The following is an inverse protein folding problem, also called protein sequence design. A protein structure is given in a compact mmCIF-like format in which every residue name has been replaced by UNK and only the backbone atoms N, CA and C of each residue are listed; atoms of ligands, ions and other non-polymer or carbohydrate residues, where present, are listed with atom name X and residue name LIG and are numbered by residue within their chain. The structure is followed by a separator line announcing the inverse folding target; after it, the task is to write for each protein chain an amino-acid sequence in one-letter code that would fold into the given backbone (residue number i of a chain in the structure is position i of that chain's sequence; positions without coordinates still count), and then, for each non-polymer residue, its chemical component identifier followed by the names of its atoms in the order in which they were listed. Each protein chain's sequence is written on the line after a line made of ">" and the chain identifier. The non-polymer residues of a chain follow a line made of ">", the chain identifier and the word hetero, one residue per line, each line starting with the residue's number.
data_IF_428744529168
#
_entry.id   IF_428744529168
#
_cell.length_a   1.000
_cell.length_b   1.000
_cell.length_c   1.000
_cell.angle_alpha   90.00
_cell.angle_beta   90.00
_cell.angle_gamma   90.00
#
_symmetry.space_group_name_H-M   'P 1'
#
loop_
_entity.id
_entity.type
_entity.pdbx_description
1 polymer ?
#
# COMPACT_ATOMS: atom_id res chain seq x y z
N UNK A 1 -9.08 -0.61 -2.04
CA UNK A 1 -8.81 -1.50 -3.43
C UNK A 1 -9.07 -2.74 -2.99
N UNK A 2 -10.08 -3.44 -3.65
CA UNK A 2 -10.43 -5.04 -3.32
C UNK A 2 -9.98 -5.50 -4.91
N UNK A 3 -8.92 -5.95 -5.28
CA UNK A 3 -8.79 -6.96 -6.82
C UNK A 3 -9.42 -8.41 -6.52
N UNK A 4 -10.51 -8.58 -7.63
CA UNK A 4 -11.22 -9.77 -7.30
C UNK A 4 -10.43 -10.79 -7.72
N UNK A 5 -10.62 -11.98 -7.12
CA UNK A 5 -9.98 -13.41 -6.80
C UNK A 5 -9.75 -14.02 -8.48
N UNK A 6 -11.11 -14.08 -9.27
CA UNK A 6 -11.27 -14.03 -10.70
C UNK A 6 -9.94 -13.23 -11.99
N UNK A 7 -10.00 -11.88 -10.99
CA UNK A 7 -8.74 -11.43 -11.99
C UNK A 7 -7.60 -11.72 -11.59
N UNK A 8 -6.96 -11.97 -10.38
CA UNK A 8 -5.68 -12.81 -9.76
C UNK A 8 -5.49 -13.93 -10.90
N UNK A 9 -6.67 -14.82 -10.45
CA UNK A 9 -6.27 -16.19 -11.21
C UNK A 9 -6.17 -16.01 -12.63
N UNK A 10 -6.97 -15.11 -13.37
CA UNK A 10 -6.99 -14.89 -14.87
C UNK A 10 -5.56 -14.09 -15.74
N UNK A 11 -4.73 -13.32 -14.32
CA UNK A 11 -3.22 -13.03 -15.16
C UNK A 11 -2.13 -14.29 -14.58
N UNK A 12 -2.37 -14.96 -13.53
CA UNK A 12 -1.10 -15.78 -13.12
C UNK A 12 -1.58 -16.97 -14.37
N UNK A 13 -3.07 -17.68 -14.53
CA UNK A 13 -3.12 -18.07 -15.87
C UNK A 13 -2.64 -17.74 -17.03
N UNK A 14 -2.40 -16.20 -17.20
CA UNK A 14 -2.07 -15.81 -18.58
C UNK A 14 -0.41 -15.58 -18.42
N UNK A 15 0.01 -15.25 -17.61
CA UNK A 15 1.11 -15.24 -17.56
C UNK A 15 2.32 -16.40 -16.99
N UNK A 16 3.50 -16.09 -17.67
CA UNK A 16 4.51 -17.16 -16.79
C UNK A 16 5.53 -16.98 -16.08
N UNK A 17 5.82 -17.80 -14.75
CA UNK A 17 6.81 -17.29 -14.02
C UNK A 17 8.47 -17.56 -14.63
N UNK A 18 8.32 -18.00 -15.69
CA UNK A 18 10.23 -18.10 -16.16
C UNK A 18 9.90 -16.82 -16.72
N UNK A 19 9.30 -16.19 -17.46
CA UNK A 19 9.42 -15.13 -18.41
C UNK A 19 9.45 -14.23 -16.78
N UNK A 20 8.64 -13.84 -16.08
CA UNK A 20 8.48 -12.65 -14.78
C UNK A 20 10.00 -12.92 -13.97
N UNK A 21 10.73 -14.22 -13.91
CA UNK A 21 11.63 -14.05 -13.38
C UNK A 21 12.73 -14.20 -13.91
N UNK A 22 12.99 -14.87 -15.66
CA UNK A 22 13.89 -14.74 -16.21
C UNK A 22 14.30 -13.03 -16.54
N UNK A 23 13.53 -12.21 -16.68
CA UNK A 23 13.58 -10.55 -16.66
C UNK A 23 14.72 -9.94 -15.64
N UNK A 24 14.65 -10.93 -14.33
CA UNK A 24 15.38 -10.30 -13.38
C UNK A 24 16.47 -10.80 -13.18
N UNK A 25 16.54 -12.38 -12.91
CA UNK A 25 17.33 -13.69 -12.73
C UNK A 25 17.66 -13.96 -14.36
N UNK A 26 19.02 -14.51 -14.01
CA UNK A 26 19.50 -15.72 -15.06
C UNK A 26 19.26 -16.60 -15.09
N UNK A 27 18.14 -17.32 -15.52
CA UNK A 27 17.60 -19.10 -15.36
C UNK A 27 18.65 -19.65 -16.92
N UNK A 28 18.62 -21.06 -16.15
CA UNK A 28 19.34 -22.23 -17.26
C UNK A 28 18.29 -23.39 -17.40
N UNK A 29 17.71 -23.87 -17.99
CA UNK A 29 16.92 -24.96 -18.00
C UNK A 29 17.65 -26.30 -17.51
N UNK A 30 17.18 -26.89 -17.15
CA UNK A 30 17.28 -28.46 -16.47
C UNK A 30 16.54 -29.68 -15.91
N UNK A 31 16.32 -30.23 -17.01
CA UNK A 31 14.89 -31.38 -16.88
C UNK A 31 13.84 -30.32 -16.57
N UNK A 32 12.69 -30.51 -15.93
CA UNK A 32 12.04 -29.78 -16.25
C UNK A 32 11.60 -28.69 -14.93
N UNK A 33 12.82 -28.03 -14.82
CA UNK A 33 13.13 -26.62 -13.95
C UNK A 33 13.68 -26.03 -14.49
N UNK A 34 13.83 -24.49 -14.54
CA UNK A 34 14.93 -23.63 -14.51
C UNK A 34 15.46 -23.43 -13.50
N UNK A 35 16.83 -23.63 -13.16
CA UNK A 35 17.54 -22.82 -11.85
C UNK A 35 17.92 -21.48 -12.61
N UNK A 36 18.27 -20.38 -11.47
CA UNK A 36 19.38 -19.67 -11.52
C UNK A 36 19.45 -19.33 -9.82
N UNK A 37 20.46 -18.09 -9.84
CA UNK A 37 21.14 -17.74 -8.28
C UNK A 37 19.94 -17.46 -7.67
N UNK A 38 19.66 -17.69 -6.63
CA UNK A 38 18.36 -16.87 -5.21
C UNK A 38 18.71 -15.34 -4.92
N UNK A 39 18.00 -14.56 -5.53
CA UNK A 39 18.09 -13.12 -5.26
C UNK A 39 17.91 -12.49 -3.70
N UNK A 40 17.26 -13.31 -3.49
CA UNK A 40 16.88 -13.39 -1.37
C UNK A 40 17.73 -13.69 -0.59
N UNK A 41 19.17 -14.09 -0.91
CA UNK A 41 20.18 -14.32 -0.34
C UNK A 41 21.65 -13.96 -1.44
N UNK A 42 22.96 -14.16 -0.51
CA UNK A 42 23.91 -14.54 -0.84
C UNK A 42 24.05 -15.65 -1.77
N UNK A 43 23.55 -15.83 -2.91
CA UNK A 43 23.95 -16.91 -3.36
C UNK A 43 25.20 -17.15 -4.59
N UNK A 44 26.22 -18.21 -4.44
CA UNK A 44 26.91 -18.45 -5.61
C UNK A 44 26.58 -19.54 -6.43
N UNK A 45 25.90 -20.25 -5.85
CA UNK A 45 25.60 -21.56 -6.71
C UNK A 45 24.21 -21.33 -6.92
N UNK A 46 23.25 -21.71 -8.63
CA UNK A 46 22.18 -22.09 -8.32
C UNK A 46 21.30 -22.83 -8.05
N UNK A 47 20.41 -22.12 -6.45
CA UNK A 47 20.02 -22.80 -5.74
C UNK A 47 18.09 -22.59 -5.62
N UNK A 48 17.95 -21.69 -6.77
CA UNK A 48 16.41 -21.40 -7.02
C UNK A 48 16.01 -22.24 -8.04
N UNK A 49 15.18 -23.14 -7.78
CA UNK A 49 14.16 -23.79 -9.32
C UNK A 49 12.77 -23.02 -9.38
N UNK A 50 12.87 -22.68 -10.47
CA UNK A 50 11.65 -22.44 -11.18
C UNK A 50 11.04 -23.31 -12.21
N UNK A 51 10.02 -24.07 -11.53
CA UNK A 51 8.85 -25.03 -12.46
C UNK A 51 7.15 -23.84 -13.34
N UNK A 52 7.90 -24.21 -14.33
CA UNK A 52 6.96 -23.74 -15.26
C UNK A 52 5.76 -24.35 -15.41
N UNK A 53 5.64 -25.90 -15.24
CA UNK A 53 4.24 -26.43 -14.99
C UNK A 53 3.01 -26.18 -13.89
N UNK A 54 4.17 -25.69 -12.76
CA UNK A 54 4.01 -25.74 -11.36
C UNK A 54 3.30 -24.13 -11.65
N UNK A 55 3.64 -23.14 -11.97
CA UNK A 55 3.93 -21.53 -11.94
C UNK A 55 4.61 -21.23 -10.69
N UNK A 56 5.98 -22.09 -10.32
CA UNK A 56 6.05 -22.21 -8.63
C UNK A 56 7.44 -21.82 -8.72
N UNK A 57 8.36 -20.82 -7.85
CA UNK A 57 9.36 -21.26 -7.47
C UNK A 57 9.67 -21.39 -6.35
N UNK A 58 10.89 -21.81 -5.74
CA UNK A 58 11.28 -22.79 -4.70
C UNK A 58 13.15 -22.62 -4.18
N UNK A 59 13.79 -21.62 -3.34
CA UNK A 59 15.05 -21.85 -3.13
C UNK A 59 15.57 -22.66 -2.32
N UNK A 60 16.04 -23.69 -2.66
CA UNK A 60 16.81 -25.04 -1.79
C UNK A 60 17.60 -24.15 -0.30
N UNK A 61 17.93 -22.72 -0.54
CA UNK A 61 19.17 -22.28 -0.16
C UNK A 61 18.14 -21.90 1.33
N UNK A 62 17.65 -21.09 1.45
CA UNK A 62 16.83 -20.16 1.82
C UNK A 62 15.29 -20.28 2.32
N UNK A 63 14.81 -21.06 1.76
CA UNK A 63 13.61 -21.66 1.66
C UNK A 63 12.19 -20.24 0.87
N UNK A 64 13.01 -19.58 0.21
CA UNK A 64 11.89 -18.45 -0.69
C UNK A 64 11.49 -19.24 -1.52
N UNK A 65 10.00 -18.77 -1.81
CA UNK A 65 8.61 -19.38 -2.16
C UNK A 65 7.49 -18.72 -2.99
N UNK A 66 7.20 -19.13 -3.85
CA UNK A 66 5.59 -18.51 -4.45
C UNK A 66 5.49 -18.70 -5.74
N UNK A 67 4.50 -17.96 -6.28
CA UNK A 67 4.25 -17.35 -7.48
C UNK A 67 4.99 -16.48 -7.99
N UNK A 68 4.36 -16.01 -9.19
CA UNK A 68 4.99 -14.51 -9.23
C UNK A 68 4.67 -13.58 -9.31
N UNK A 69 3.66 -13.45 -8.40
CA UNK A 69 3.19 -12.30 -7.83
C UNK A 69 4.12 -12.35 -6.23
N UNK A 70 4.20 -13.40 -5.74
CA UNK A 70 5.05 -13.35 -4.44
C UNK A 70 6.47 -12.87 -4.73
N UNK A 71 7.07 -13.49 -5.96
CA UNK A 71 8.12 -12.96 -6.59
C UNK A 71 8.83 -11.58 -6.82
N UNK A 72 7.64 -11.08 -7.65
CA UNK A 72 7.68 -9.33 -7.67
C UNK A 72 7.19 -8.46 -6.07
N UNK A 73 7.10 -9.22 -5.57
CA UNK A 73 6.60 -8.39 -4.30
C UNK A 73 7.80 -8.34 -3.34
N UNK A 74 8.75 -9.26 -3.51
CA UNK A 74 9.87 -10.09 -2.62
C UNK A 74 11.24 -9.36 -3.30
N UNK A 75 10.73 -9.09 -4.53
CA UNK A 75 12.24 -8.62 -5.36
C UNK A 75 12.32 -7.31 -5.27
N UNK A 76 11.48 -6.81 -5.72
CA UNK A 76 11.12 -5.24 -6.44
C UNK A 76 10.28 -4.91 -4.62
N UNK A 77 10.43 -5.11 -3.61
CA UNK A 77 9.58 -5.00 -2.25
C UNK A 77 8.66 -4.02 -2.68
N UNK A 78 7.58 -4.59 -3.92
CA UNK A 78 6.52 -3.90 -4.79
C UNK A 78 5.35 -4.10 -2.98
N UNK A 79 4.18 -3.70 -3.51
CA UNK A 79 2.85 -3.94 -2.33
C UNK A 79 1.99 -5.01 -3.46
N UNK A 80 0.77 -5.54 -3.04
CA UNK A 80 0.46 -6.88 -3.65
C UNK A 80 -0.21 -6.04 -4.98
N UNK A 81 -0.93 -4.66 -4.73
CA UNK A 81 -1.71 -4.04 -6.30
C UNK A 81 -0.52 -3.79 -6.90
N UNK A 82 0.60 -3.25 -6.45
CA UNK A 82 1.65 -3.02 -7.37
C UNK A 82 1.87 -4.20 -8.25
N UNK A 83 1.99 -5.06 -7.53
CA UNK A 83 2.74 -6.53 -8.23
C UNK A 83 1.90 -7.31 -8.97
N UNK A 84 0.25 -6.54 -9.19
CA UNK A 84 -0.37 -7.32 -9.55
C UNK A 84 -0.70 -6.70 -11.13
N UNK A 85 -0.26 -5.21 -10.45
CA UNK A 85 -0.68 -4.27 -12.30
C UNK A 85 0.92 -4.98 -12.80
N UNK A 86 2.11 -4.60 -12.32
CA UNK A 86 2.81 -5.08 -13.04
C UNK A 86 2.86 -6.17 -13.84
N UNK A 87 2.43 -7.43 -13.47
CA UNK A 87 2.30 -8.67 -14.73
C UNK A 87 0.58 -8.11 -15.07
N UNK A 88 0.05 -7.59 -14.87
CA UNK A 88 -1.33 -7.50 -15.67
C UNK A 88 -0.72 -6.48 -16.97
N UNK A 89 -0.43 -5.78 -16.63
CA UNK A 89 0.76 -4.81 -18.03
C UNK A 89 1.45 -5.65 -18.62
N UNK A 90 2.34 -6.99 -18.16
CA UNK A 90 2.97 -7.85 -18.92
C UNK A 90 1.88 -8.51 -20.17
N UNK A 91 0.91 -9.04 -19.68
CA UNK A 91 -0.31 -9.46 -20.54
C UNK A 91 -0.88 -8.88 -20.74
N UNK A 92 -0.90 -7.62 -21.49
CA UNK A 92 -2.18 -6.79 -21.94
C UNK A 92 -3.26 -6.51 -21.14
N UNK A 93 -3.39 -6.68 -20.19
CA UNK A 93 -4.64 -6.89 -19.43
C UNK A 93 -4.56 -5.71 -18.24
N UNK A 94 -5.74 -4.54 -18.16
CA UNK A 94 -5.65 -3.69 -17.30
C UNK A 94 -6.55 -4.49 -16.03
N UNK A 95 -5.79 -3.70 -14.61
CA UNK A 95 -6.53 -4.33 -13.54
C UNK A 95 -8.11 -3.27 -13.22
N UNK A 96 -9.45 -3.95 -13.33
CA UNK A 96 -10.56 -4.10 -12.73
C UNK A 96 -10.40 -3.32 -11.50
N UNK A 97 -10.59 -1.86 -11.87
CA UNK A 97 -10.37 -1.32 -10.18
C UNK A 97 -11.81 -0.89 -9.97
N UNK A 98 -12.46 -1.90 -8.92
CA UNK A 98 -13.45 -2.14 -8.71
C UNK A 98 -13.80 -0.62 -7.38
N UNK A 99 -14.30 -0.15 -8.06
CA UNK A 99 -14.63 1.11 -6.87
C UNK A 99 -15.54 0.59 -5.74
N UNK A 100 -14.55 0.25 -4.42
CA UNK A 100 -15.03 -0.19 -3.62
C UNK A 100 -15.85 1.38 -3.12
N UNK A 101 -17.39 1.62 -3.17
CA UNK A 101 -18.13 2.51 -3.11
C UNK A 101 -17.79 2.73 -1.78
N UNK A 102 -16.69 2.74 -0.57
CA UNK A 102 -16.38 3.55 0.40
C UNK A 102 -16.71 4.79 -0.01
N UNK A 103 -17.48 5.40 -0.12
CA UNK A 103 -17.59 6.91 -0.40
C UNK A 103 -17.44 7.90 0.72
N UNK A 104 -15.70 7.75 0.76
CA UNK A 104 -15.09 8.72 1.74
C UNK A 104 -15.18 10.12 1.92
N UNK A 105 -16.34 10.62 1.03
CA UNK A 105 -16.65 11.92 0.74
C UNK A 105 -17.40 12.47 2.19
N UNK A 106 -18.19 11.90 2.69
CA UNK A 106 -18.74 11.93 3.53
C UNK A 106 -17.63 12.21 4.86
N UNK A 107 -16.54 11.08 4.88
CA UNK A 107 -15.63 11.30 5.96
C UNK A 107 -14.78 12.20 5.87
N UNK A 108 -14.26 12.50 4.74
CA UNK A 108 -13.18 14.04 4.17
C UNK A 108 -14.12 15.01 4.23
N UNK A 109 -15.59 15.56 4.31
CA UNK A 109 -16.13 16.32 4.42
C UNK A 109 -16.21 16.96 6.10
N UNK A 110 -16.47 15.61 6.66
CA UNK A 110 -16.70 15.67 8.12
C UNK A 110 -14.80 16.20 8.66
N UNK A 111 -13.91 15.84 8.69
CA UNK A 111 -12.57 15.80 8.73
C UNK A 111 -12.41 17.30 8.47
N UNK A 112 -12.60 18.01 7.19
CA UNK A 112 -12.50 19.24 6.80
C UNK A 112 -13.32 20.11 7.56
N UNK A 113 -14.55 20.20 7.79
CA UNK A 113 -15.51 21.11 8.53
C UNK A 113 -14.87 21.09 9.91
N UNK A 114 -14.19 19.78 11.09
CA UNK A 114 -13.44 19.99 12.31
C UNK A 114 -12.60 20.08 11.90
N UNK A 115 -11.64 20.40 10.92
CA UNK A 115 -10.34 21.38 10.59
C UNK A 115 -10.69 22.74 11.04
N UNK A 116 -11.57 23.44 10.29
CA UNK A 116 -12.49 24.71 10.39
C UNK A 116 -12.47 25.02 11.27
N UNK A 117 -13.22 24.32 12.53
CA UNK A 117 -13.70 24.41 13.66
C UNK A 117 -12.68 24.71 14.61
N UNK A 118 -11.72 23.82 14.43
CA UNK A 118 -10.37 24.10 15.56
C UNK A 118 -9.45 25.58 15.03
N UNK A 119 -9.25 25.40 13.42
CA UNK A 119 -8.53 27.03 13.33
C UNK A 119 -9.52 28.43 14.12
N UNK A 120 -10.60 28.53 13.50
CA UNK A 120 -11.34 29.45 14.20
C UNK A 120 -11.34 29.32 15.53
N UNK A 121 -11.71 28.33 16.63
CA UNK A 121 -11.14 28.10 17.78
C UNK A 121 -9.36 28.59 18.28
N UNK A 122 -8.65 28.19 17.21
CA UNK A 122 -7.35 28.94 17.86
C UNK A 122 -7.40 30.25 17.70
N UNK A 123 -7.97 31.01 16.61
CA UNK A 123 -7.88 32.00 16.54
C UNK A 123 -8.99 32.76 17.68
N UNK A 124 -10.22 32.34 18.38
CA UNK A 124 -10.90 33.24 19.31
C UNK A 124 -10.15 33.46 20.51
N UNK A 125 -11.48 33.67 21.43
CA UNK A 125 -10.60 34.21 23.16
C UNK A 125 -10.31 32.85 24.04
N UNK A 126 -10.55 32.21 23.60
CA UNK A 126 -10.31 30.93 24.54
C UNK A 126 -9.34 29.97 23.92
N UNK A 127 -8.32 30.66 22.47
CA UNK A 127 -7.04 29.93 21.82
C UNK A 127 -5.75 30.86 22.48
N UNK A 128 -6.08 31.99 23.06
CA UNK A 128 -5.19 32.78 23.19
C UNK A 128 -4.06 31.97 23.79
N UNK A 129 -4.60 31.24 25.11
CA UNK A 129 -2.98 30.17 25.78
C UNK A 129 -2.32 29.39 24.78
N UNK A 130 -2.89 28.70 23.81
CA UNK A 130 -2.74 28.06 22.81
C UNK A 130 -1.41 28.73 21.70
N UNK A 131 -2.09 29.78 21.59
CA UNK A 131 -1.09 30.76 20.70
C UNK A 131 0.12 31.47 21.41
N UNK A 132 -0.09 31.42 22.33
CA UNK A 132 0.84 31.88 23.60
C UNK A 132 2.21 30.67 23.52
N UNK A 133 1.55 29.77 23.68
CA UNK A 133 2.46 28.24 23.32
C UNK A 133 3.29 28.10 22.37
N UNK A 134 2.50 28.13 21.26
CA UNK A 134 3.32 28.41 20.12
C UNK A 134 4.23 28.81 19.90
N UNK A 135 3.89 30.17 20.21
CA UNK A 135 4.88 31.29 20.28
C UNK A 135 6.16 30.94 20.97
N UNK A 136 5.84 30.32 22.03
CA UNK A 136 7.06 30.17 22.74
C UNK A 136 7.92 28.74 22.01
N UNK A 137 7.44 28.15 21.59
CA UNK A 137 8.01 26.95 20.55
C UNK A 137 8.88 27.82 19.40
N UNK A 138 8.26 29.28 19.08
CA UNK A 138 8.62 29.63 18.22
C UNK A 138 8.14 29.57 16.72
N UNK A 139 6.79 29.11 16.56
CA UNK A 139 6.13 28.70 15.36
C UNK A 139 5.07 29.76 15.26
N UNK A 140 6.00 30.62 14.32
CA UNK A 140 5.02 31.88 13.76
C UNK A 140 3.66 31.27 13.16
N UNK A 141 2.73 32.77 13.36
CA UNK A 141 1.47 32.67 12.68
C UNK A 141 1.29 32.26 11.25
N UNK A 142 2.66 32.51 10.14
CA UNK A 142 2.36 31.90 9.25
C UNK A 142 2.68 30.46 8.96
N UNK A 143 3.25 29.97 9.49
CA UNK A 143 3.80 29.11 9.79
C UNK A 143 2.48 27.59 10.41
N UNK A 144 2.20 28.30 11.58
CA UNK A 144 0.72 27.65 12.00
C UNK A 144 -0.22 27.51 10.68
N UNK A 145 -0.29 28.76 9.88
CA UNK A 145 -1.30 28.93 9.03
C UNK A 145 -1.24 27.63 7.64
N UNK A 146 -0.29 27.47 7.21
CA UNK A 146 0.90 26.34 6.54
C UNK A 146 0.29 25.09 7.05
N UNK A 147 0.62 25.05 8.50
CA UNK A 147 0.26 23.37 8.30
C UNK A 147 -1.08 23.55 9.03
N UNK A 148 -2.28 24.36 9.07
CA UNK A 148 -3.64 23.97 9.34
C UNK A 148 -3.66 24.02 10.96
N UNK A 149 -3.11 24.28 11.53
CA UNK A 149 -2.76 23.75 13.12
C UNK A 149 -3.94 24.56 13.81
N UNK A 150 -4.63 23.87 14.28
CA UNK A 150 -5.75 24.33 14.84
C UNK A 150 -6.11 23.66 16.54
N UNK A 151 -6.54 24.44 17.10
CA UNK A 151 -7.02 24.20 19.00
C UNK A 151 -8.23 23.57 19.49
N UNK A 152 -8.63 22.62 20.23
CA UNK A 152 -9.64 22.30 20.63
C UNK A 152 -9.80 22.57 22.26
N UNK A 153 -10.73 22.77 21.96
CA UNK A 153 -11.31 22.81 24.09
C UNK A 153 -11.58 21.86 24.47
N UNK A 154 -11.07 21.58 25.41
CA UNK A 154 -11.44 20.58 27.02
C UNK A 154 -12.84 20.46 27.01
N UNK A 155 -13.74 21.00 26.56
CA UNK A 155 -15.53 20.81 26.47
C UNK A 155 -15.99 20.14 25.37
N UNK A 156 -14.90 19.96 23.96
CA UNK A 156 -15.99 18.96 22.92
C UNK A 156 -15.83 17.75 23.46
N UNK A 157 -17.00 17.40 23.54
CA UNK A 157 -17.52 16.16 24.61
C UNK A 157 -16.91 15.35 23.01
N UNK A 158 -16.08 14.32 23.20
CA UNK A 158 -16.16 13.53 21.59
C UNK A 158 -17.43 12.61 21.81
N UNK A 159 -18.45 12.55 22.66
CA UNK A 159 -20.04 12.17 22.62
C UNK A 159 -20.67 12.66 21.13
N UNK A 160 -20.60 13.75 20.94
CA UNK A 160 -21.63 14.39 19.46
C UNK A 160 -20.45 14.39 18.24
N UNK A 161 -19.94 13.50 18.32
CA UNK A 161 -18.86 12.75 16.83
C UNK A 161 -19.32 11.20 17.05
N UNK A 162 -20.13 10.62 17.61
CA UNK A 162 -20.86 8.95 17.07
C UNK A 162 -21.02 9.17 15.48
N UNK A 163 -20.53 8.90 14.62
CA UNK A 163 -20.79 8.47 13.14
C UNK A 163 -22.45 7.82 13.89
N UNK A 164 -22.95 7.52 12.64
CA UNK A 164 -24.45 7.24 12.47
C UNK A 164 -24.63 5.85 12.49
N UNK A 165 -23.52 4.63 13.34
CA UNK A 165 -23.83 3.26 13.39
C UNK A 165 -25.36 3.07 13.06
N UNK A 166 -25.99 2.75 11.45
CA UNK A 166 -26.84 2.50 10.86
C UNK A 166 -26.79 0.77 11.72
N UNK A 167 -27.68 0.60 12.41
CA UNK A 167 -27.96 -0.89 12.82
C UNK A 167 -28.60 -1.54 11.67
N UNK A 168 -27.82 -2.37 11.42
CA UNK A 168 -28.51 -3.92 10.87
C UNK A 168 -29.45 -4.64 11.47
#
# INVERSE_FOLDING_TARGET
>A
MTIPSSFIDQILDQSDIVDIVGRRVQLTKKGSNFWGLCPFHDDHKPSMAVNQDKQFYYCFVCGAKGNSINFLRNYENLDFVDAVETIASTVGLEVPREKTSFDNSAAININSDVAEIFKKQLTSEYGKKAISYLKKRGISGETAKFFEIGFSLDTVSYTHLTLPTTGV
#
